data_IF_049150813957
#
_entry.id   IF_049150813957
#
_cell.length_a   1.000
_cell.length_b   1.000
_cell.length_c   1.000
_cell.angle_alpha   90.00
_cell.angle_beta   90.00
_cell.angle_gamma   90.00
#
_symmetry.space_group_name_H-M   'P 1'
#
loop_
_entity.id
_entity.type
_entity.pdbx_description
1 polymer ?
#
# COMPACT_ATOMS: atom_id res chain seq x y z
N UNK A 1 -58.99 45.24 -47.75
CA UNK A 1 -57.26 45.45 -47.19
C UNK A 1 -57.16 45.28 -45.63
N UNK A 2 -57.22 43.77 -45.35
CA UNK A 2 -56.79 43.11 -43.91
C UNK A 2 -54.99 43.09 -43.64
N UNK A 3 -55.04 43.81 -42.81
CA UNK A 3 -53.63 44.01 -42.48
C UNK A 3 -53.24 42.85 -41.70
N UNK A 4 -52.45 42.01 -41.46
CA UNK A 4 -52.21 40.33 -40.18
C UNK A 4 -50.66 41.57 -39.52
N UNK A 5 -50.90 41.55 -38.55
CA UNK A 5 -49.70 41.13 -37.77
C UNK A 5 -48.38 40.27 -37.64
N UNK A 6 -46.96 40.88 -38.03
CA UNK A 6 -46.36 39.57 -37.57
C UNK A 6 -45.63 39.16 -36.34
N UNK A 7 -45.94 38.20 -36.15
CA UNK A 7 -45.52 37.75 -34.38
C UNK A 7 -43.57 37.59 -34.61
N UNK A 8 -42.90 38.22 -33.85
CA UNK A 8 -41.65 38.25 -33.87
C UNK A 8 -41.30 36.91 -32.42
N UNK A 9 -40.96 35.78 -33.02
CA UNK A 9 -40.62 34.93 -31.79
C UNK A 9 -38.83 34.78 -31.62
N UNK A 10 -38.98 35.97 -30.25
CA UNK A 10 -37.49 35.58 -29.56
C UNK A 10 -37.29 34.00 -29.17
N UNK A 11 -36.72 33.53 -29.88
CA UNK A 11 -35.56 32.27 -29.45
C UNK A 11 -34.89 32.65 -28.52
N UNK A 12 -35.16 32.61 -26.91
CA UNK A 12 -34.10 32.27 -25.74
C UNK A 12 -33.15 31.22 -25.92
N UNK A 13 -31.70 31.24 -26.76
CA UNK A 13 -31.02 30.36 -26.82
C UNK A 13 -30.01 30.61 -25.38
N UNK A 14 -30.86 28.77 -24.53
CA UNK A 14 -30.35 28.51 -23.05
C UNK A 14 -28.74 28.30 -22.94
N UNK A 15 -27.83 28.83 -22.64
CA UNK A 15 -26.00 28.66 -22.71
C UNK A 15 -26.46 27.66 -21.62
N UNK A 16 -26.52 26.28 -21.87
CA UNK A 16 -25.97 24.79 -21.16
C UNK A 16 -24.45 25.39 -20.45
N UNK A 17 -24.26 26.02 -19.58
CA UNK A 17 -22.56 25.65 -19.07
C UNK A 17 -22.64 24.29 -18.58
N UNK A 18 -21.45 23.61 -19.41
CA UNK A 18 -20.99 22.42 -19.15
C UNK A 18 -20.23 22.26 -17.84
N UNK A 19 -20.58 21.91 -16.48
CA UNK A 19 -19.97 21.91 -15.43
C UNK A 19 -18.80 21.59 -15.79
N UNK A 20 -17.37 21.94 -15.44
CA UNK A 20 -16.54 21.61 -16.14
C UNK A 20 -16.89 20.39 -14.63
N UNK A 21 -16.40 18.88 -15.06
CA UNK A 21 -16.29 17.73 -14.26
C UNK A 21 -14.88 18.19 -13.52
N UNK A 22 -14.63 17.83 -12.49
CA UNK A 22 -13.49 17.66 -11.73
C UNK A 22 -12.52 16.86 -12.87
N UNK A 23 -11.47 16.91 -12.96
CA UNK A 23 -10.40 15.38 -13.57
C UNK A 23 -10.13 14.69 -12.83
N UNK A 24 -10.26 13.55 -13.28
CA UNK A 24 -10.60 12.18 -12.20
C UNK A 24 -9.21 11.97 -11.68
N UNK A 25 -9.21 12.09 -10.24
CA UNK A 25 -8.11 11.72 -9.56
C UNK A 25 -6.70 10.66 -10.16
N UNK A 26 -5.33 11.35 -10.07
CA UNK A 26 -4.64 10.06 -10.19
C UNK A 26 -5.02 8.60 -9.91
N UNK A 27 -4.46 7.37 -10.49
CA UNK A 27 -4.62 6.46 -9.67
C UNK A 27 -4.29 5.97 -8.88
N UNK A 28 -4.18 5.50 -7.41
CA UNK A 28 -3.50 5.61 -6.43
C UNK A 28 -3.34 3.79 -5.79
N UNK A 29 -2.81 3.38 -5.31
CA UNK A 29 -2.19 2.11 -4.92
C UNK A 29 -1.91 2.11 -3.82
N UNK A 30 -2.95 1.90 -2.14
CA UNK A 30 -2.90 1.89 -1.12
C UNK A 30 -1.78 0.32 -0.75
N UNK A 31 -0.27 0.72 -0.48
CA UNK A 31 0.88 -0.50 -0.30
C UNK A 31 0.42 -0.94 0.64
N UNK A 32 -0.06 -0.35 2.04
CA UNK A 32 -0.09 -1.66 3.29
C UNK A 32 -1.38 -1.21 4.07
N UNK A 33 -2.33 -1.99 4.36
CA UNK A 33 -3.11 -2.31 5.06
C UNK A 33 -3.36 -3.74 5.58
N UNK A 34 -4.73 -3.30 6.75
CA UNK A 34 -4.88 -4.20 7.60
C UNK A 34 -6.22 -4.61 7.72
N UNK A 35 -6.69 -5.75 7.55
CA UNK A 35 -8.25 -6.15 7.74
C UNK A 35 -8.55 -7.27 8.55
N UNK A 36 -8.42 -7.20 10.09
CA UNK A 36 -7.98 -7.86 11.44
C UNK A 36 -9.54 -8.57 11.50
N UNK A 37 -9.38 -9.25 12.31
CA UNK A 37 -11.41 -9.58 12.75
C UNK A 37 -12.06 -8.78 13.80
N UNK A 38 -11.34 -7.25 14.32
CA UNK A 38 -12.26 -6.56 14.18
C UNK A 38 -12.42 -5.35 13.43
N UNK A 39 -11.85 -5.59 12.19
CA UNK A 39 -12.27 -4.83 11.17
C UNK A 39 -13.20 -5.52 10.49
N UNK A 40 -13.12 -6.59 10.04
CA UNK A 40 -14.34 -7.69 9.25
C UNK A 40 -15.57 -7.51 10.42
N UNK A 41 -15.49 -7.31 11.64
CA UNK A 41 -16.47 -7.15 12.53
C UNK A 41 -17.59 -5.74 12.05
N UNK A 42 -16.26 -5.18 11.90
CA UNK A 42 -16.49 -3.00 11.29
C UNK A 42 -17.31 -3.00 10.02
N UNK A 43 -16.89 -3.84 9.12
CA UNK A 43 -16.54 -3.64 7.50
C UNK A 43 -16.71 -4.35 7.04
N UNK A 44 -17.87 -4.73 6.22
CA UNK A 44 -17.98 -6.18 5.16
C UNK A 44 -17.06 -6.06 3.67
N UNK A 45 -16.13 -6.84 2.95
CA UNK A 45 -15.75 -6.74 1.96
C UNK A 45 -16.26 -5.09 1.27
N UNK A 46 -17.65 -5.56 1.14
CA UNK A 46 -18.16 -4.50 -0.11
C UNK A 46 -18.26 -3.13 0.08
N UNK A 47 -17.83 -3.08 1.74
CA UNK A 47 -17.94 -1.21 2.74
C UNK A 47 -16.51 -1.03 2.20
N UNK A 48 -15.52 -1.82 2.44
CA UNK A 48 -13.98 -1.91 2.48
C UNK A 48 -13.77 -0.91 0.70
N UNK A 49 -14.28 -2.26 -0.14
CA UNK A 49 -14.29 -1.34 -1.77
C UNK A 49 -14.78 -0.35 -1.72
N UNK A 50 -15.69 -0.02 -1.35
CA UNK A 50 -16.61 1.53 -1.37
C UNK A 50 -15.48 2.54 -1.08
N UNK A 51 -15.27 2.20 0.40
CA UNK A 51 -14.23 3.05 0.86
C UNK A 51 -13.23 3.88 -0.46
N UNK A 52 -12.27 2.57 -0.81
CA UNK A 52 -11.51 2.78 -1.91
C UNK A 52 -11.88 3.58 -2.59
N UNK A 53 -12.87 3.01 -3.24
CA UNK A 53 -13.73 3.94 -4.38
C UNK A 53 -13.75 5.67 -4.11
N UNK A 54 -14.71 5.76 -2.86
CA UNK A 54 -14.64 7.35 -2.56
C UNK A 54 -13.51 8.07 -2.27
N UNK A 55 -12.62 7.16 -2.27
CA UNK A 55 -10.69 8.12 -1.92
C UNK A 55 -10.19 8.09 -3.16
N UNK A 56 -10.51 7.46 -4.29
CA UNK A 56 -10.19 7.21 -5.60
C UNK A 56 -8.91 5.92 -5.43
N UNK A 57 -8.55 5.08 -4.78
CA UNK A 57 -7.96 3.98 -4.37
C UNK A 57 -8.16 3.29 -5.94
N UNK A 58 -7.55 2.86 -6.37
CA UNK A 58 -7.48 1.73 -7.29
C UNK A 58 -7.29 0.27 -6.37
N UNK A 59 -6.25 -0.14 -5.81
CA UNK A 59 -5.65 -1.38 -5.75
C UNK A 59 -5.78 -0.83 -3.65
N UNK A 60 -5.69 -2.10 -3.35
CA UNK A 60 -4.79 -2.13 -1.74
C UNK A 60 -4.36 -3.47 -1.80
N UNK A 61 -3.41 -3.35 -1.39
CA UNK A 61 -2.21 -4.07 -0.41
C UNK A 61 -2.38 -4.55 0.90
N UNK A 62 -3.12 -5.69 1.10
CA UNK A 62 -3.78 -6.02 2.41
C UNK A 62 -2.74 -7.24 3.03
N UNK A 63 -3.17 -7.37 4.64
CA UNK A 63 -2.81 -8.22 5.00
C UNK A 63 -3.79 -8.28 6.31
N UNK A 64 -3.77 -9.51 7.01
CA UNK A 64 -4.51 -9.63 8.34
C UNK A 64 -4.52 -10.66 9.16
N UNK A 65 -4.92 -10.64 10.45
CA UNK A 65 -5.03 -11.66 11.40
C UNK A 65 -6.40 -11.96 12.17
N UNK A 66 -6.97 -13.55 11.48
CA UNK A 66 -6.41 -14.43 10.45
C UNK A 66 -6.37 -14.47 9.27
N UNK A 67 -5.15 -14.96 8.27
CA UNK A 67 -5.20 -14.47 7.22
C UNK A 67 -6.52 -14.59 5.72
N UNK A 68 -7.14 -15.09 6.18
CA UNK A 68 -8.54 -16.18 6.20
C UNK A 68 -9.41 -14.04 5.27
N UNK A 69 -8.94 -13.76 6.09
CA UNK A 69 -10.05 -12.13 6.01
C UNK A 69 -9.13 -11.44 4.96
N UNK A 70 -7.65 -11.30 4.39
CA UNK A 70 -7.43 -11.21 3.48
C UNK A 70 -7.88 -11.95 2.27
N UNK A 71 -7.92 -13.03 1.91
CA UNK A 71 -8.32 -13.98 1.06
C UNK A 71 -9.59 -13.62 0.64
N UNK A 72 -10.69 -13.42 1.76
CA UNK A 72 -12.03 -12.71 1.86
C UNK A 72 -12.29 -11.96 0.79
N UNK A 73 -11.42 -10.68 1.08
CA UNK A 73 -11.43 -9.38 0.04
C UNK A 73 -11.12 -10.04 -0.82
N UNK A 74 -9.99 -10.53 -1.06
CA UNK A 74 -9.06 -10.66 -2.37
C UNK A 74 -10.52 -11.48 -2.97
N UNK A 75 -11.23 -12.25 -2.49
CA UNK A 75 -12.27 -13.21 -3.56
C UNK A 75 -13.39 -12.14 -3.84
N UNK A 76 -13.70 -11.01 -3.05
CA UNK A 76 -14.59 -9.91 -3.44
C UNK A 76 -14.85 -9.31 -4.24
N UNK A 77 -13.24 -8.95 -4.60
CA UNK A 77 -12.67 -8.10 -5.74
C UNK A 77 -11.28 -8.12 -5.87
N UNK A 78 -11.15 -9.22 -7.07
CA UNK A 78 -9.64 -9.91 -7.26
C UNK A 78 -9.26 -8.60 -8.13
N UNK A 79 -9.59 -7.57 -8.62
CA UNK A 79 -9.13 -6.72 -9.54
C UNK A 79 -8.47 -5.48 -8.56
N UNK A 80 -9.05 -5.57 -7.37
CA UNK A 80 -8.35 -4.46 -6.15
C UNK A 80 -7.76 -4.35 -5.32
N UNK A 81 -7.62 -6.12 -4.94
CA UNK A 81 -6.89 -6.78 -3.60
C UNK A 81 -5.70 -7.48 -4.11
N UNK A 82 -4.51 -7.01 -3.53
CA UNK A 82 -3.63 -7.37 -3.71
C UNK A 82 -3.00 -8.32 -2.24
N UNK A 83 -3.29 -10.07 -1.76
CA UNK A 83 -3.19 -10.07 -0.53
C UNK A 83 -1.70 -10.81 -0.29
N UNK A 84 -1.45 -9.96 1.08
CA UNK A 84 -0.35 -10.83 2.19
C UNK A 84 -0.53 -11.75 2.71
N UNK A 85 0.17 -12.86 2.76
CA UNK A 85 -0.10 -13.81 3.99
C UNK A 85 0.48 -13.49 4.82
N UNK A 86 -0.72 -13.11 6.14
CA UNK A 86 0.05 -12.61 7.51
C UNK A 86 0.03 -13.97 8.38
N UNK A 87 0.81 -13.59 8.95
CA UNK A 87 1.69 -15.00 9.40
C UNK A 87 1.10 -15.33 11.37
N UNK A 88 0.05 -13.96 11.86
CA UNK A 88 -0.30 -14.21 12.78
C UNK A 88 -1.58 -14.54 12.71
N UNK A 89 -1.80 -15.82 13.78
CA UNK A 89 -3.81 -16.35 14.07
C UNK A 89 -4.19 -15.11 14.84
N UNK A 90 -3.83 -14.17 15.24
CA UNK A 90 -4.15 -12.94 16.03
C UNK A 90 -3.15 -11.75 16.59
N UNK A 91 -3.25 -10.78 16.79
CA UNK A 91 -2.69 -9.56 17.38
C UNK A 91 -1.60 -9.67 18.39
N UNK A 92 -2.34 -10.95 19.52
CA UNK A 92 -1.38 -11.58 20.73
C UNK A 92 0.11 -12.31 20.23
N UNK A 93 0.17 -12.81 18.70
CA UNK A 93 1.15 -13.99 17.99
C UNK A 93 2.35 -13.10 18.10
N UNK A 94 1.72 -11.37 17.66
CA UNK A 94 2.99 -10.28 17.05
C UNK A 94 4.42 -10.16 17.67
N UNK A 95 4.10 -10.69 19.07
CA UNK A 95 5.71 -10.44 19.89
C UNK A 95 6.19 -11.74 20.28
N UNK A 96 5.79 -12.98 19.41
CA UNK A 96 6.46 -14.28 19.77
C UNK A 96 6.29 -15.02 18.66
N UNK A 97 6.00 -15.03 17.08
CA UNK A 97 6.03 -15.40 16.18
C UNK A 97 7.25 -16.38 15.54
N UNK A 98 8.34 -15.61 15.95
CA UNK A 98 9.36 -15.71 15.12
C UNK A 98 10.02 -16.66 16.69
N UNK A 99 9.60 -17.81 17.19
CA UNK A 99 9.78 -18.62 18.06
C UNK A 99 9.10 -19.89 17.62
N UNK A 100 8.14 -19.45 16.81
CA UNK A 100 7.41 -21.44 17.04
C UNK A 100 8.02 -21.29 15.36
N UNK A 101 8.60 -22.59 16.13
CA UNK A 101 9.04 -23.26 14.95
C UNK A 101 8.29 -24.28 14.09
N UNK A 102 7.02 -24.07 13.96
CA UNK A 102 5.86 -24.66 13.19
C UNK A 102 5.75 -23.84 12.41
N UNK A 103 5.66 -22.66 12.59
CA UNK A 103 5.39 -21.23 11.62
C UNK A 103 5.79 -21.78 10.10
N UNK A 104 7.00 -21.83 9.92
CA UNK A 104 7.35 -21.90 8.33
C UNK A 104 6.78 -23.04 7.83
N UNK A 105 6.44 -24.06 8.28
CA UNK A 105 5.41 -25.32 7.69
C UNK A 105 4.10 -24.96 7.31
N UNK A 106 3.28 -24.11 8.29
CA UNK A 106 2.44 -23.86 8.14
C UNK A 106 2.00 -22.64 6.75
N UNK A 107 3.18 -21.83 7.04
CA UNK A 107 3.04 -20.65 6.09
C UNK A 107 3.21 -21.66 4.66
N UNK A 108 4.28 -22.34 4.81
CA UNK A 108 4.12 -22.92 3.55
C UNK A 108 3.03 -24.06 2.39
N UNK A 109 2.29 -24.38 3.77
CA UNK A 109 0.91 -25.39 2.81
C UNK A 109 0.09 -23.87 2.89
N UNK A 110 0.21 -22.98 3.32
CA UNK A 110 -1.07 -21.60 3.14
C UNK A 110 -0.41 -21.17 1.52
N UNK A 111 0.57 -20.99 1.71
CA UNK A 111 1.22 -20.76 -0.01
C UNK A 111 0.73 -21.54 -1.19
N UNK A 112 0.90 -22.82 -1.09
CA UNK A 112 -0.09 -23.65 -1.99
C UNK A 112 -1.47 -23.33 -2.14
N UNK A 113 -2.30 -23.15 -1.09
CA UNK A 113 -3.51 -22.27 -1.82
C UNK A 113 -3.95 -21.21 -2.53
N UNK A 114 -2.76 -20.70 -2.99
CA UNK A 114 -2.37 -19.84 -3.97
C UNK A 114 -2.64 -18.46 -4.41
N UNK A 115 -2.97 -17.71 -3.46
CA UNK A 115 -3.64 -15.93 -3.96
C UNK A 115 -2.49 -15.18 -3.00
N UNK A 116 -1.35 -15.41 -2.67
CA UNK A 116 -0.83 -14.70 -2.15
C UNK A 116 0.34 -13.82 -3.16
N UNK A 117 0.43 -12.33 -2.66
CA UNK A 117 1.66 -11.67 -3.42
C UNK A 117 2.78 -11.13 -2.43
N UNK A 118 2.67 -11.83 -1.64
CA UNK A 118 3.61 -11.37 -0.11
C UNK A 118 3.53 -12.01 0.92
N UNK A 119 4.42 -12.34 1.99
CA UNK A 119 4.58 -12.42 3.42
C UNK A 119 4.38 -11.29 4.16
N UNK A 120 3.62 -11.12 5.64
CA UNK A 120 3.94 -10.04 6.21
C UNK A 120 2.72 -9.45 6.70
N UNK A 121 2.19 -8.25 7.40
CA UNK A 121 3.49 -7.70 7.96
C UNK A 121 4.34 -8.17 9.08
N UNK A 122 5.53 -8.34 8.88
CA UNK A 122 6.55 -9.54 10.15
C UNK A 122 6.92 -8.17 11.00
N UNK A 123 6.53 -8.24 11.99
CA UNK A 123 7.01 -7.39 13.10
C UNK A 123 8.05 -8.39 13.85
N UNK A 124 9.25 -7.71 13.66
CA UNK A 124 10.63 -7.81 14.30
C UNK A 124 11.62 -6.82 14.33
N UNK A 125 12.28 -6.49 15.48
CA UNK A 125 13.51 -6.19 15.97
C UNK A 125 14.56 -6.35 15.86
N UNK A 126 15.59 -5.54 15.37
CA UNK A 126 17.04 -6.12 15.74
C UNK A 126 17.87 -7.41 16.55
N UNK A 127 17.71 -7.48 17.98
CA UNK A 127 17.42 -8.62 18.77
C UNK A 127 17.32 -9.78 18.10
N UNK A 128 15.93 -9.71 17.68
CA UNK A 128 15.35 -11.67 16.65
C UNK A 128 15.40 -11.35 15.26
N UNK A 129 16.28 -10.13 14.87
CA UNK A 129 16.47 -10.79 13.48
C UNK A 129 17.07 -11.85 13.14
N UNK A 130 17.80 -12.05 13.62
CA UNK A 130 18.69 -13.77 13.46
C UNK A 130 18.02 -15.07 14.11
N UNK A 131 16.75 -15.03 13.89
CA UNK A 131 16.09 -16.47 14.51
C UNK A 131 15.54 -17.04 13.44
N UNK A 132 15.94 -18.21 13.75
CA UNK A 132 15.51 -19.06 12.34
C UNK A 132 14.34 -19.01 11.47
N UNK A 133 13.15 -19.58 12.40
CA UNK A 133 11.82 -18.91 11.63
C UNK A 133 11.99 -17.59 10.96
N UNK A 134 12.24 -16.65 11.19
CA UNK A 134 12.68 -15.38 10.20
C UNK A 134 13.34 -15.67 8.81
N UNK A 135 14.33 -16.07 9.14
CA UNK A 135 15.03 -16.40 7.89
C UNK A 135 14.75 -17.92 7.12
N UNK A 136 14.01 -18.48 7.45
CA UNK A 136 12.88 -19.95 7.14
C UNK A 136 12.03 -19.01 6.01
N UNK A 137 11.47 -18.15 6.51
CA UNK A 137 10.05 -17.16 6.15
C UNK A 137 10.89 -16.47 4.53
N UNK A 138 11.62 -15.58 5.05
CA UNK A 138 12.67 -15.04 3.84
C UNK A 138 12.61 -16.19 2.81
N UNK A 139 13.26 -17.14 3.12
CA UNK A 139 13.52 -18.25 1.78
C UNK A 139 12.19 -18.93 1.35
N UNK A 140 11.19 -18.90 2.00
CA UNK A 140 10.04 -19.41 1.34
C UNK A 140 9.36 -18.20 0.56
N UNK A 141 9.52 -16.99 0.63
CA UNK A 141 9.10 -15.53 -0.32
C UNK A 141 9.96 -15.73 -1.05
N UNK A 142 11.74 -15.64 -1.17
CA UNK A 142 12.28 -15.63 -2.30
C UNK A 142 11.93 -16.57 -3.44
N UNK A 143 11.84 -18.13 -2.87
CA UNK A 143 11.78 -19.17 -3.60
C UNK A 143 10.69 -19.35 -4.72
N UNK A 144 9.45 -18.37 -4.31
CA UNK A 144 8.50 -18.35 -4.50
C UNK A 144 7.87 -16.91 -5.06
N UNK A 145 9.16 -16.09 -5.06
CA UNK A 145 9.14 -14.96 -5.43
C UNK A 145 8.20 -13.73 -5.43
N UNK A 146 7.69 -13.94 -3.82
CA UNK A 146 6.93 -13.17 -2.95
C UNK A 146 7.23 -11.75 -2.59
N UNK A 147 6.97 -10.57 -2.18
CA UNK A 147 7.13 -9.63 -1.46
C UNK A 147 7.39 -10.13 0.36
N UNK A 148 8.18 -9.87 0.93
CA UNK A 148 8.06 -9.95 2.33
C UNK A 148 7.76 -8.46 2.96
N UNK A 149 7.14 -8.11 3.38
CA UNK A 149 6.60 -6.91 3.98
C UNK A 149 7.38 -7.20 5.74
N UNK A 150 8.15 -5.92 6.16
CA UNK A 150 9.12 -5.54 7.49
C UNK A 150 8.24 -4.64 7.97
N UNK A 151 8.14 -4.65 9.26
CA UNK A 151 8.08 -3.27 10.30
C UNK A 151 9.00 -3.93 11.41
N UNK A 152 10.29 -2.87 11.62
CA UNK A 152 11.24 -3.27 12.22
C UNK A 152 12.62 -2.47 11.56
N UNK A 153 13.64 -2.94 12.40
CA UNK A 153 14.89 -1.92 11.91
C UNK A 153 15.29 -2.52 11.06
N UNK A 154 16.57 -1.21 10.69
CA UNK A 154 17.35 -1.48 9.60
C UNK A 154 18.24 -3.26 9.63
N UNK A 155 18.53 -3.53 10.48
CA UNK A 155 19.10 -4.82 10.68
C UNK A 155 18.36 -5.76 10.68
N UNK A 156 17.07 -5.92 10.55
CA UNK A 156 16.29 -6.50 10.05
C UNK A 156 16.12 -6.90 8.83
N UNK A 157 16.16 -5.68 7.83
CA UNK A 157 16.07 -5.59 6.32
C UNK A 157 17.39 -6.16 5.93
N UNK A 158 18.66 -5.54 6.41
CA UNK A 158 19.84 -6.53 6.06
C UNK A 158 19.56 -7.97 6.23
N UNK A 159 19.81 -8.51 7.53
CA UNK A 159 19.38 -10.16 7.07
C UNK A 159 18.31 -10.51 6.56
N UNK A 160 17.18 -10.01 6.26
CA UNK A 160 16.55 -10.49 4.85
C UNK A 160 17.08 -10.80 3.87
N UNK A 161 18.05 -9.24 3.30
CA UNK A 161 19.50 -9.54 2.69
C UNK A 161 20.11 -10.57 2.31
N UNK A 162 20.92 -10.51 3.67
CA UNK A 162 22.01 -11.42 3.76
C UNK A 162 21.22 -12.90 3.61
N UNK A 163 19.73 -13.46 4.04
CA UNK A 163 19.17 -14.86 4.13
C UNK A 163 18.75 -14.94 2.63
N UNK A 164 18.40 -14.11 1.95
CA UNK A 164 17.98 -14.30 0.24
C UNK A 164 18.31 -12.98 -0.48
N UNK A 165 19.43 -12.83 -1.19
CA UNK A 165 19.41 -11.64 -1.92
C UNK A 165 19.18 -10.98 -2.76
N UNK A 166 18.36 -12.48 -3.46
CA UNK A 166 17.32 -11.38 -4.57
C UNK A 166 15.99 -11.16 -3.70
N UNK A 167 15.43 -11.26 -2.30
CA UNK A 167 13.85 -11.15 -1.97
C UNK A 167 13.84 -9.82 -2.28
N UNK A 168 12.49 -9.48 -2.62
CA UNK A 168 11.96 -8.29 -2.31
C UNK A 168 11.23 -7.86 -1.20
N UNK A 169 11.76 -6.41 -0.58
CA UNK A 169 11.26 -6.40 0.54
C UNK A 169 10.93 -4.87 0.74
N UNK A 170 9.73 -4.77 1.13
CA UNK A 170 8.36 -3.76 1.82
C UNK A 170 9.29 -3.32 2.88
N UNK A 171 9.97 -2.61 2.91
CA UNK A 171 9.98 -1.75 4.26
C UNK A 171 8.87 -0.71 5.07
N UNK A 172 8.17 -1.26 6.02
CA UNK A 172 6.66 -0.81 6.13
C UNK A 172 7.08 0.86 7.06
N UNK A 173 6.43 1.85 7.03
CA UNK A 173 6.70 2.86 7.74
C UNK A 173 7.86 3.88 7.79
N UNK A 174 9.13 3.60 6.42
CA UNK A 174 10.08 4.36 6.69
C UNK A 174 11.22 3.92 7.67
N UNK A 175 11.14 2.60 7.93
CA UNK A 175 11.32 1.99 9.06
C UNK A 175 10.84 2.52 10.05
N UNK A 176 11.94 1.70 11.70
CA UNK A 176 11.52 2.03 12.70
C UNK A 176 12.15 3.69 13.51
N UNK A 177 13.32 3.67 12.51
CA UNK A 177 13.90 4.66 12.49
C UNK A 177 13.50 5.37 11.35
N UNK A 178 12.82 6.62 11.02
CA UNK A 178 12.67 7.48 9.35
C UNK A 178 13.45 8.73 9.57
N UNK A 179 14.74 8.00 9.20
CA UNK A 179 16.08 9.06 8.67
C UNK A 179 16.31 9.14 7.42
N UNK A 180 16.50 10.10 6.07
CA UNK A 180 16.65 10.14 4.81
C UNK A 180 18.17 9.67 5.04
N UNK A 181 18.98 10.16 5.41
CA UNK A 181 20.48 9.10 5.21
C UNK A 181 20.68 7.93 5.34
N UNK A 182 19.83 7.16 6.27
CA UNK A 182 19.68 5.51 6.39
C UNK A 182 18.90 5.19 5.62
N UNK A 183 18.08 5.68 5.17
CA UNK A 183 17.15 5.29 4.00
C UNK A 183 18.03 5.56 2.91
N UNK A 184 18.53 6.48 2.32
CA UNK A 184 19.49 6.42 1.31
C UNK A 184 20.53 5.49 1.08
N UNK A 185 20.94 5.00 2.10
CA UNK A 185 22.45 4.41 2.40
C UNK A 185 21.38 2.63 2.60
N UNK A 186 20.60 2.74 2.92
CA UNK A 186 20.00 0.87 2.49
C UNK A 186 19.41 0.73 1.04
N UNK A 187 18.56 2.17 0.36
CA UNK A 187 18.45 2.02 -1.18
C UNK A 187 19.60 1.43 -1.67
N UNK A 188 20.40 2.60 -1.68
CA UNK A 188 21.66 2.15 -2.40
C UNK A 188 22.63 0.85 -2.14
N UNK A 189 22.27 0.02 -1.01
CA UNK A 189 23.03 -1.13 -0.81
C UNK A 189 21.91 -2.41 -1.43
N UNK A 190 20.85 -2.10 -1.12
CA UNK A 190 19.73 -3.07 -1.87
C UNK A 190 18.60 -2.85 -2.84
N UNK A 191 19.21 -3.45 -4.05
CA UNK A 191 18.07 -3.34 -4.82
C UNK A 191 16.90 -3.70 -4.76
N UNK A 192 16.67 -4.58 -4.54
CA UNK A 192 15.49 -5.26 -3.64
C UNK A 192 14.35 -4.65 -3.02
N UNK A 193 15.01 -3.62 -1.99
CA UNK A 193 14.45 -2.74 -0.99
C UNK A 193 13.37 -1.65 -1.54
N UNK A 194 11.91 -1.62 -0.97
CA UNK A 194 10.82 -0.78 -1.80
C UNK A 194 10.55 -0.41 0.11
N UNK A 195 9.97 1.33 0.24
CA UNK A 195 9.84 1.46 1.22
C UNK A 195 7.99 2.49 1.12
N UNK A 196 7.79 1.83 2.25
CA UNK A 196 6.42 2.78 2.26
C UNK A 196 6.38 3.88 3.38
N UNK A 197 5.43 5.15 2.76
CA UNK A 197 5.52 5.95 4.22
C UNK A 197 4.68 6.82 4.62
N UNK A 198 3.29 4.94 5.32
CA UNK A 198 2.18 4.69 5.77
C UNK A 198 2.85 5.25 7.53
N UNK A 199 1.66 6.18 7.49
CA UNK A 199 1.79 6.52 9.17
C UNK A 199 2.92 7.39 9.96
N UNK A 200 3.47 8.25 8.39
CA UNK A 200 4.30 9.21 8.47
C UNK A 200 4.62 10.85 8.00
N UNK A 201 3.05 10.42 7.19
CA UNK A 201 2.53 11.81 7.05
C UNK A 201 3.26 13.41 7.84
N UNK A 202 2.77 13.39 9.09
CA UNK A 202 3.28 14.58 9.45
C UNK A 202 4.74 14.72 9.93
N UNK A 203 5.36 13.52 9.93
CA UNK A 203 6.84 13.45 9.97
C UNK A 203 7.40 13.91 9.12
N UNK A 204 6.75 13.69 7.81
CA UNK A 204 7.53 13.89 6.08
C UNK A 204 7.40 15.17 5.66
N UNK A 205 5.69 15.78 5.87
CA UNK A 205 4.89 16.68 5.79
C UNK A 205 4.09 16.97 6.22
N UNK A 206 4.56 18.27 7.44
CA UNK A 206 3.61 18.85 8.47
C UNK A 206 2.97 19.68 7.94
N UNK A 207 1.62 19.92 7.83
CA UNK A 207 0.80 20.70 7.40
C UNK A 207 0.83 20.42 5.87
N UNK A 208 0.82 19.05 5.09
CA UNK A 208 1.03 19.04 3.70
C UNK A 208 1.82 19.61 3.06
N UNK A 209 3.17 20.08 3.60
CA UNK A 209 3.72 20.22 2.83
C UNK A 209 5.42 19.38 3.15
N UNK A 210 5.44 18.78 2.27
CA UNK A 210 7.06 17.81 2.04
C UNK A 210 8.14 18.60 2.30
N UNK A 211 9.00 18.03 3.16
CA UNK A 211 9.93 18.53 3.81
C UNK A 211 11.30 18.42 2.67
N UNK A 212 11.98 19.42 2.51
CA UNK A 212 13.24 19.48 1.75
C UNK A 212 13.70 18.17 1.84
N UNK A 213 14.50 17.57 2.78
CA UNK A 213 15.20 16.25 2.63
C UNK A 213 14.38 14.67 2.51
N UNK A 214 13.17 14.87 3.05
CA UNK A 214 12.60 14.11 2.67
C UNK A 214 12.30 13.95 0.62
N UNK A 215 11.68 14.82 0.27
CA UNK A 215 11.47 15.70 -1.12
C UNK A 215 13.29 14.67 -1.88
N UNK A 216 14.01 15.58 -1.44
CA UNK A 216 15.71 14.97 -2.20
C UNK A 216 15.81 13.63 -1.85
N UNK A 217 15.24 12.92 -0.69
CA UNK A 217 15.54 11.36 -1.05
C UNK A 217 14.43 11.05 -2.00
N UNK A 218 13.21 11.51 -2.28
CA UNK A 218 12.25 10.47 -3.11
C UNK A 218 12.60 11.20 -4.85
N UNK A 219 13.19 11.99 -4.95
CA UNK A 219 13.82 12.52 -6.06
C UNK A 219 15.08 11.78 -6.62
N UNK A 220 16.22 11.66 -5.43
CA UNK A 220 17.47 10.51 -5.83
C UNK A 220 17.22 8.85 -5.83
N UNK A 221 15.53 8.47 -5.23
CA UNK A 221 15.28 7.58 -5.26
C UNK A 221 13.81 7.33 -6.15
N UNK A 222 13.51 7.80 -7.02
CA UNK A 222 11.84 7.86 -7.14
C UNK A 222 11.44 6.80 -7.38
N UNK A 223 12.02 5.32 -8.03
CA UNK A 223 11.08 4.10 -7.96
C UNK A 223 11.10 3.47 -7.20
N UNK A 224 11.28 3.74 -5.70
CA UNK A 224 12.22 2.99 -4.70
C UNK A 224 10.70 3.29 -2.98
N UNK A 225 9.78 4.23 -3.18
CA UNK A 225 9.14 4.39 -2.58
C UNK A 225 7.41 4.43 -2.78
N UNK A 226 6.47 3.97 -2.04
CA UNK A 226 5.05 3.76 -2.16
C UNK A 226 4.63 4.28 -0.99
N UNK A 227 3.19 4.95 -1.20
CA UNK A 227 2.38 5.72 -0.26
C UNK A 227 1.44 4.37 0.14
N UNK A 228 0.97 4.65 1.73
CA UNK A 228 -0.25 3.94 2.45
C UNK A 228 -1.02 4.44 3.32
N UNK A 229 -1.76 3.58 3.78
CA UNK A 229 -2.32 4.02 4.96
C UNK A 229 -2.11 3.76 6.05
N UNK A 230 -1.94 1.92 6.27
CA UNK A 230 -2.19 1.35 7.40
C UNK A 230 -3.16 1.49 7.81
N UNK A 231 -4.29 0.53 7.71
CA UNK A 231 -5.60 0.30 8.50
C UNK A 231 -5.59 -0.31 9.93
N UNK A 232 -4.45 0.04 10.53
CA UNK A 232 -4.22 -0.97 11.95
C UNK A 232 -4.94 -0.99 12.58
N UNK A 233 -6.51 -0.22 12.69
CA UNK A 233 -7.59 -0.09 13.91
C UNK A 233 -8.67 0.26 12.57
N UNK A 234 -10.23 -0.29 13.89
CA UNK A 234 -11.42 0.23 12.80
C UNK A 234 -11.19 1.86 12.62
N UNK A 235 -10.62 2.65 13.91
CA UNK A 235 -10.63 4.01 13.76
C UNK A 235 -9.70 4.42 12.44
N UNK A 236 -9.07 3.61 11.69
CA UNK A 236 -7.77 4.30 11.22
C UNK A 236 -8.89 3.99 9.83
N UNK A 237 -9.42 2.75 10.02
CA UNK A 237 -10.71 2.60 8.27
C UNK A 237 -11.80 3.72 8.58
N UNK A 238 -12.34 4.21 9.45
CA UNK A 238 -13.37 4.85 9.45
C UNK A 238 -12.87 6.57 9.15
N UNK A 239 -11.29 6.90 8.97
CA UNK A 239 -10.70 8.07 8.52
C UNK A 239 -10.11 7.60 7.22
N UNK A 240 -10.06 6.63 6.75
CA UNK A 240 -9.34 6.10 5.44
C UNK A 240 -9.49 7.27 4.73
N UNK A 241 -10.53 8.10 3.96
CA UNK A 241 -10.90 8.83 3.03
C UNK A 241 -9.59 10.22 3.62
N UNK A 242 -9.82 10.41 4.78
CA UNK A 242 -8.93 11.67 5.20
C UNK A 242 -7.84 11.33 5.17
N UNK A 243 -7.24 10.38 5.54
CA UNK A 243 -5.96 9.65 5.40
C UNK A 243 -5.42 9.75 4.20
N UNK A 244 -6.35 9.49 3.14
CA UNK A 244 -5.69 9.23 1.89
C UNK A 244 -5.60 11.24 1.07
N UNK A 245 -6.76 11.38 1.55
CA UNK A 245 -6.28 13.22 1.16
C UNK A 245 -5.47 13.93 1.85
N UNK A 246 -4.75 13.59 3.12
CA UNK A 246 -3.79 13.56 3.43
C UNK A 246 -2.95 13.42 2.85
N UNK A 247 -2.14 12.28 2.31
CA UNK A 247 -1.47 11.57 1.85
C UNK A 247 -1.26 12.30 0.18
N UNK A 248 -2.53 12.82 -0.53
CA UNK A 248 -2.39 13.31 -1.86
C UNK A 248 -1.93 15.17 -1.70
N UNK A 249 -2.07 15.93 -0.01
CA UNK A 249 -1.89 16.88 -0.14
C UNK A 249 -0.15 17.00 -0.27
N UNK A 250 0.60 16.34 0.07
CA UNK A 250 1.85 16.47 0.05
C UNK A 250 2.68 15.56 -1.21
N UNK A 251 1.76 14.51 -1.99
CA UNK A 251 1.85 13.89 -3.48
C UNK A 251 1.69 14.95 -4.63
N UNK A 252 0.64 15.15 -4.79
CA UNK A 252 0.04 15.90 -5.42
C UNK A 252 0.91 17.56 -6.78
N UNK A 253 1.03 17.90 -5.25
CA UNK A 253 2.30 18.97 -5.74
C UNK A 253 3.77 18.64 -6.45
N UNK A 254 4.06 17.34 -6.22
CA UNK A 254 5.28 16.78 -7.08
C UNK A 254 5.00 16.86 -8.82
N UNK A 255 6.19 16.69 -9.40
CA UNK A 255 6.23 16.99 -10.33
C UNK A 255 5.48 15.62 -10.87
N UNK A 256 4.69 15.32 -12.15
CA UNK A 256 4.01 14.17 -12.90
C UNK A 256 4.85 12.96 -12.32
N UNK A 257 6.13 12.97 -13.15
CA UNK A 257 6.80 11.38 -12.74
C UNK A 257 6.84 11.02 -11.29
N UNK A 258 7.54 11.68 -10.44
CA UNK A 258 7.92 11.26 -9.11
C UNK A 258 5.96 11.20 -8.87
N UNK A 259 5.52 12.24 -8.86
CA UNK A 259 3.90 11.68 -8.26
C UNK A 259 2.79 10.36 -8.67
N UNK A 260 2.93 10.33 -10.02
CA UNK A 260 2.52 8.75 -10.32
C UNK A 260 3.00 7.61 -10.13
N UNK A 261 4.83 7.73 -10.07
CA UNK A 261 5.59 6.75 -9.16
C UNK A 261 5.22 6.32 -7.46
N UNK A 262 4.93 7.41 -6.48
CA UNK A 262 4.43 7.23 -5.67
C UNK A 262 3.34 6.71 -5.68
N UNK A 263 1.98 7.26 -6.01
CA UNK A 263 0.47 7.20 -5.60
C UNK A 263 0.63 5.36 -6.42
N UNK A 264 1.29 5.35 -7.65
CA UNK A 264 0.39 4.13 -8.75
C UNK A 264 2.19 3.38 -8.82
N UNK A 265 2.80 3.58 -9.82
CA UNK A 265 3.72 3.17 -10.35
C UNK A 265 4.57 1.93 -9.63
N UNK A 266 5.54 2.31 -8.66
CA UNK A 266 6.17 1.58 -7.70
C UNK A 266 5.83 0.58 -7.09
N UNK A 267 3.93 0.87 -6.40
CA UNK A 267 3.51 -0.28 -6.11
C UNK A 267 2.85 -0.88 -7.26
N UNK A 268 2.71 -0.60 -8.32
CA UNK A 268 2.76 -2.02 -9.70
C UNK A 268 3.93 -2.44 -9.87
N UNK A 269 5.00 -1.88 -9.71
CA UNK A 269 6.15 -2.74 -10.07
C UNK A 269 6.18 -3.95 -9.12
N UNK A 270 6.24 -3.16 -7.86
CA UNK A 270 6.91 -3.83 -6.48
C UNK A 270 5.88 -5.83 -6.64
N UNK A 271 4.44 -5.35 -7.12
CA UNK A 271 3.58 -6.73 -7.22
C UNK A 271 3.47 -6.66 -8.73
N UNK A 272 4.08 -6.43 -9.89
CA UNK A 272 3.66 -6.60 -11.09
C UNK A 272 3.77 -8.56 -11.91
N UNK A 273 4.18 -9.11 -10.86
CA UNK A 273 4.54 -10.50 -11.04
C UNK A 273 3.37 -11.27 -10.73
N UNK A 274 2.20 -10.38 -9.82
CA UNK A 274 0.77 -10.73 -9.25
C UNK A 274 -0.77 -10.17 -9.95
N UNK A 275 -0.14 -8.88 -10.33
CA UNK A 275 -1.19 -8.04 -11.68
C UNK A 275 -1.41 -8.88 -12.52
N UNK A 276 -2.27 -9.17 -13.56
CA UNK A 276 -2.83 -9.57 -14.50
C UNK A 276 -2.45 -8.64 -15.38
N UNK A 277 -1.54 -8.96 -16.68
CA UNK A 277 -1.05 -7.93 -17.49
C UNK A 277 -1.88 -6.99 -18.12
N UNK A 278 -3.18 -7.07 -18.16
CA UNK A 278 -4.52 -6.38 -18.68
C UNK A 278 -4.70 -5.10 -17.72
N UNK A 279 -4.15 -4.94 -16.29
CA UNK A 279 -4.22 -4.15 -15.24
C UNK A 279 -3.36 -3.14 -15.03
N UNK A 280 -2.35 -3.32 -15.89
CA UNK A 280 -1.32 -2.61 -15.88
C UNK A 280 -1.46 -0.93 -16.54
N UNK A 281 -2.30 -1.01 -17.31
CA UNK A 281 -3.00 0.24 -18.10
C UNK A 281 -3.56 0.78 -17.19
#
# INVERSE_FOLDING_TARGET
MIQRPLALLLALGGLFAAGAGADPLPPMIDAHAHYAAPDAAAFTPAEVIARLDAAGVRRLVVTSSPPQLAQQLYQHAPDRVIPLLGVYASDLHKGNWVHDAGLPARVAAQLEDGVWAGIGELHLFARDARQPVFAQLVRLAAASKLVVMIHGDAEVVEQAFAVAPGVRVLWAHLGAQPQPDLLAAMLARFPGLWVDTSVRDERIAPGGALLPAWRALFERHPERFVVAVDTFSVNRWQQYETVVAQIRSWVDPLPPPLKDNLLHDNAARLFDFFLPQRARR
#
